data_IF_061889957104
#
_entry.id   IF_061889957104
#
_cell.length_a   1.000
_cell.length_b   1.000
_cell.length_c   1.000
_cell.angle_alpha   90.00
_cell.angle_beta   90.00
_cell.angle_gamma   90.00
#
_symmetry.space_group_name_H-M   'P 1'
#
loop_
_entity.id
_entity.type
_entity.pdbx_description
1 polymer ?
#
# COMPACT_ATOMS: atom_id res chain seq x y z
N UNK A 1 -13.68 61.19 -42.80
CA UNK A 1 -14.45 62.08 -41.21
C UNK A 1 -15.23 61.09 -40.56
N UNK A 2 -15.30 60.03 -39.79
CA UNK A 2 -16.26 59.50 -38.85
C UNK A 2 -15.89 60.05 -37.52
N UNK A 3 -16.63 59.91 -36.43
CA UNK A 3 -16.50 60.78 -35.38
C UNK A 3 -15.95 59.24 -34.10
N UNK A 4 -15.52 59.96 -32.71
CA UNK A 4 -16.13 58.95 -31.65
C UNK A 4 -15.83 59.89 -30.64
N UNK A 5 -16.50 60.22 -29.73
CA UNK A 5 -15.96 60.61 -28.30
C UNK A 5 -15.40 59.72 -27.11
N UNK A 6 -15.14 60.23 -25.94
CA UNK A 6 -15.07 59.70 -24.49
C UNK A 6 -13.77 60.18 -23.90
N UNK A 7 -13.90 61.52 -23.01
CA UNK A 7 -14.14 61.64 -21.37
C UNK A 7 -13.36 60.57 -20.55
N UNK A 8 -12.47 61.00 -19.81
CA UNK A 8 -11.95 61.23 -18.25
C UNK A 8 -12.32 60.63 -17.54
N UNK A 9 -11.27 60.76 -16.32
CA UNK A 9 -11.05 60.21 -14.91
C UNK A 9 -11.75 61.03 -14.02
N UNK A 10 -12.22 60.00 -13.08
CA UNK A 10 -12.25 60.75 -11.38
C UNK A 10 -11.75 59.11 -10.13
N UNK A 11 -11.16 59.40 -9.51
CA UNK A 11 -11.04 58.79 -8.32
C UNK A 11 -11.77 58.77 -7.54
N UNK A 12 -12.16 57.71 -6.26
CA UNK A 12 -12.13 57.58 -4.95
C UNK A 12 -13.73 58.18 -3.89
N UNK A 13 -14.10 57.67 -2.71
CA UNK A 13 -13.42 57.97 -1.79
C UNK A 13 -13.89 56.59 -0.84
N UNK A 14 -13.36 56.59 0.62
CA UNK A 14 -13.44 55.76 1.73
C UNK A 14 -14.60 56.38 2.40
N UNK A 15 -14.26 55.17 3.41
CA UNK A 15 -14.88 55.23 4.78
C UNK A 15 -16.20 55.48 5.57
N UNK A 16 -16.46 54.45 6.01
CA UNK A 16 -17.51 54.39 7.48
C UNK A 16 -17.55 53.55 8.45
N UNK A 17 -17.55 53.24 9.90
CA UNK A 17 -16.45 53.08 10.98
C UNK A 17 -17.60 52.70 11.88
N UNK A 18 -17.56 51.58 12.87
CA UNK A 18 -17.85 51.58 14.17
C UNK A 18 -19.07 50.51 14.68
N UNK A 19 -18.97 50.21 15.89
CA UNK A 19 -18.59 49.63 17.07
C UNK A 19 -19.18 48.43 17.62
N UNK A 20 -18.13 47.35 18.19
CA UNK A 20 -17.76 47.31 19.72
C UNK A 20 -18.92 46.38 20.55
N UNK A 21 -17.92 45.42 21.35
CA UNK A 21 -19.10 45.10 22.46
C UNK A 21 -18.62 45.37 23.60
N UNK A 22 -19.45 44.30 24.80
CA UNK A 22 -18.92 44.40 26.36
C UNK A 22 -19.32 43.20 26.48
N UNK A 23 -18.47 43.02 28.01
CA UNK A 23 -18.17 41.71 28.72
C UNK A 23 -19.60 41.68 30.13
N UNK A 24 -19.89 41.07 30.60
CA UNK A 24 -19.29 40.60 32.19
C UNK A 24 -20.52 39.82 32.64
N UNK A 25 -20.10 38.68 33.42
CA UNK A 25 -19.61 37.90 34.48
C UNK A 25 -21.11 37.99 36.13
N UNK A 26 -20.94 36.92 36.29
CA UNK A 26 -21.36 36.84 38.05
C UNK A 26 -23.01 36.34 37.98
N UNK A 27 -23.41 35.18 38.96
CA UNK A 27 -23.08 35.10 40.40
C UNK A 27 -23.55 33.38 40.26
N UNK A 28 -22.89 32.68 41.38
CA UNK A 28 -23.44 31.50 42.17
C UNK A 28 -24.80 31.08 43.16
N UNK A 29 -25.10 30.34 43.23
CA UNK A 29 -25.74 29.79 44.76
C UNK A 29 -25.51 28.30 44.91
N UNK A 30 -24.71 27.59 45.69
CA UNK A 30 -24.87 26.04 46.31
C UNK A 30 -25.98 25.92 47.20
N UNK A 31 -26.05 25.16 47.00
CA UNK A 31 -27.09 24.44 48.80
C UNK A 31 -26.56 22.74 48.40
N UNK A 32 -25.81 22.37 50.03
CA UNK A 32 -25.14 21.27 50.03
C UNK A 32 -26.80 21.02 51.19
N UNK A 33 -27.23 19.50 51.27
CA UNK A 33 -26.55 18.34 51.95
C UNK A 33 -27.10 17.09 52.36
N UNK A 34 -26.72 16.10 52.53
CA UNK A 34 -26.89 15.30 53.88
C UNK A 34 -27.83 14.28 53.53
N UNK A 35 -27.74 12.83 53.97
CA UNK A 35 -28.12 11.81 54.69
C UNK A 35 -27.95 10.41 53.71
N UNK A 36 -27.61 9.58 53.29
CA UNK A 36 -27.24 8.81 54.63
C UNK A 36 -28.70 7.35 54.60
N UNK A 37 -28.38 6.30 55.14
CA UNK A 37 -29.01 4.99 55.32
C UNK A 37 -29.37 3.88 54.92
N UNK A 38 -29.00 2.88 54.86
CA UNK A 38 -29.00 1.06 54.11
C UNK A 38 -30.71 0.97 53.95
N UNK A 39 -30.87 -0.39 53.10
CA UNK A 39 -31.29 -1.08 54.05
C UNK A 39 -31.61 -2.21 52.14
N UNK A 40 -31.01 -3.40 52.15
CA UNK A 40 -31.81 -4.35 51.37
C UNK A 40 -33.22 -4.86 52.32
N UNK A 41 -33.97 -6.00 52.32
CA UNK A 41 -34.06 -6.80 50.67
C UNK A 41 -35.60 -6.69 49.99
N UNK A 42 -35.17 -7.90 49.27
CA UNK A 42 -36.80 -8.38 48.50
C UNK A 42 -37.68 -7.83 48.37
N UNK A 43 -38.55 -8.64 47.22
CA UNK A 43 -40.05 -9.54 46.96
C UNK A 43 -40.56 -9.49 45.64
N UNK A 44 -40.54 -10.91 44.98
CA UNK A 44 -41.12 -10.54 43.47
C UNK A 44 -43.19 -9.87 44.49
N UNK A 45 -43.62 -10.40 43.57
CA UNK A 45 -44.80 -11.63 42.64
C UNK A 45 -44.71 -11.50 41.44
N UNK A 46 -44.90 -12.40 40.69
CA UNK A 46 -46.38 -13.16 39.73
C UNK A 46 -46.94 -12.58 38.45
N UNK A 47 -47.13 -12.80 37.10
CA UNK A 47 -47.21 -14.28 36.73
C UNK A 47 -48.12 -14.31 35.51
N UNK A 48 -48.21 -14.95 35.08
CA UNK A 48 -49.06 -15.64 33.61
C UNK A 48 -48.69 -15.86 32.32
N UNK A 49 -49.07 -16.88 31.43
CA UNK A 49 -49.65 -18.02 31.27
C UNK A 49 -49.04 -19.32 29.86
N UNK A 50 -48.77 -20.45 30.56
CA UNK A 50 -49.54 -21.16 29.68
C UNK A 50 -48.64 -22.40 28.28
N UNK A 51 -47.94 -23.61 28.72
CA UNK A 51 -48.63 -24.82 28.18
C UNK A 51 -48.46 -24.77 26.80
N UNK A 52 -48.01 -25.36 25.62
CA UNK A 52 -47.93 -26.91 26.40
C UNK A 52 -46.69 -27.62 24.99
N UNK A 53 -45.81 -28.77 25.55
CA UNK A 53 -45.05 -29.54 24.69
C UNK A 53 -45.98 -30.72 24.46
N UNK A 54 -46.17 -31.65 23.42
CA UNK A 54 -45.44 -33.35 23.42
C UNK A 54 -44.63 -33.64 22.13
N UNK A 55 -44.08 -34.68 22.28
CA UNK A 55 -43.13 -35.36 21.56
C UNK A 55 -43.05 -36.16 20.59
N UNK A 56 -42.12 -36.80 20.02
CA UNK A 56 -41.72 -37.80 19.48
C UNK A 56 -42.55 -38.57 18.30
N UNK A 57 -41.90 -38.39 17.04
CA UNK A 57 -41.77 -39.98 16.64
C UNK A 57 -41.98 -40.53 15.26
N UNK A 58 -41.03 -40.56 14.11
CA UNK A 58 -40.72 -41.96 12.95
C UNK A 58 -41.24 -40.30 11.91
N UNK A 59 -40.47 -40.89 10.61
CA UNK A 59 -40.28 -41.93 9.37
C UNK A 59 -39.13 -41.42 8.05
N UNK A 60 -38.21 -41.79 7.57
CA UNK A 60 -38.04 -41.44 5.83
C UNK A 60 -38.15 -41.74 4.95
N UNK A 61 -38.02 -41.88 3.64
CA UNK A 61 -38.05 -40.77 2.65
C UNK A 61 -38.88 -40.94 1.26
N UNK A 62 -39.04 -40.63 0.57
CA UNK A 62 -38.02 -41.30 -0.75
C UNK A 62 -37.83 -39.78 -1.93
N UNK A 63 -36.37 -40.34 -2.53
CA UNK A 63 -35.89 -39.47 -4.06
C UNK A 63 -36.94 -39.14 -5.32
N UNK A 64 -36.33 -38.82 -5.90
CA UNK A 64 -36.40 -39.68 -7.67
C UNK A 64 -34.97 -39.10 -8.09
N UNK A 65 -34.67 -40.67 -8.56
CA UNK A 65 -33.33 -40.60 -9.48
C UNK A 65 -33.29 -40.22 -10.95
N UNK A 66 -32.67 -39.95 -11.60
CA UNK A 66 -31.34 -40.52 -13.02
C UNK A 66 -32.10 -39.86 -14.42
N UNK A 67 -31.19 -39.18 -15.17
CA UNK A 67 -30.60 -40.06 -16.09
C UNK A 67 -29.08 -39.71 -16.21
N UNK A 68 -28.18 -41.12 -16.59
CA UNK A 68 -27.37 -41.45 -17.00
C UNK A 68 -27.11 -41.62 -18.22
N UNK A 69 -25.71 -40.94 -19.05
CA UNK A 69 -25.30 -42.27 -19.59
C UNK A 69 -23.64 -41.59 -19.61
N UNK A 70 -22.93 -42.95 -18.92
CA UNK A 70 -22.22 -43.64 -19.32
C UNK A 70 -20.61 -42.81 -19.76
N UNK A 71 -19.38 -42.42 -19.87
CA UNK A 71 -18.02 -43.48 -19.29
C UNK A 71 -17.86 -43.64 -20.73
N UNK A 72 -16.38 -43.67 -20.51
CA UNK A 72 -15.17 -43.85 -20.21
C UNK A 72 -13.86 -42.88 -19.66
N UNK A 73 -13.27 -43.51 -18.69
CA UNK A 73 -11.94 -43.10 -18.22
C UNK A 73 -10.59 -42.42 -19.58
N UNK A 74 -9.98 -42.10 -19.20
CA UNK A 74 -8.37 -42.10 -19.36
C UNK A 74 -7.40 -41.61 -18.65
N UNK A 75 -6.82 -42.72 -17.44
CA UNK A 75 -5.33 -42.16 -17.16
C UNK A 75 -4.33 -42.21 -18.05
N UNK A 76 -3.67 -41.39 -18.56
CA UNK A 76 -2.49 -41.31 -18.71
C UNK A 76 -1.25 -40.66 -18.22
N UNK A 77 -0.42 -41.27 -17.21
CA UNK A 77 1.22 -41.03 -17.19
C UNK A 77 1.53 -40.39 -18.54
N UNK A 78 2.54 -38.76 -18.57
CA UNK A 78 3.47 -38.79 -19.21
C UNK A 78 4.73 -38.18 -18.80
N UNK A 79 5.53 -39.85 -18.83
CA UNK A 79 6.63 -39.16 -18.67
C UNK A 79 7.56 -38.10 -19.60
N UNK A 80 8.22 -37.43 -18.83
CA UNK A 80 9.34 -36.65 -19.83
C UNK A 80 10.65 -37.27 -19.78
N UNK A 81 11.33 -37.60 -20.18
CA UNK A 81 11.93 -38.49 -20.83
C UNK A 81 13.74 -37.73 -20.84
N UNK A 82 14.36 -37.76 -20.29
CA UNK A 82 16.08 -36.94 -19.92
C UNK A 82 16.38 -37.26 -21.95
N UNK A 83 16.95 -36.40 -22.38
CA UNK A 83 17.78 -36.59 -23.56
C UNK A 83 18.83 -36.01 -23.25
N UNK A 84 20.10 -36.55 -23.37
CA UNK A 84 21.64 -36.38 -23.39
C UNK A 84 22.62 -36.11 -24.31
N UNK A 85 23.72 -35.33 -24.40
CA UNK A 85 24.63 -34.98 -25.06
C UNK A 85 24.56 -35.02 -26.48
N UNK A 86 26.35 -34.46 -27.53
CA UNK A 86 27.01 -33.91 -26.61
C UNK A 86 27.98 -32.29 -27.19
N UNK A 87 28.94 -32.01 -26.07
CA UNK A 87 29.72 -30.79 -26.16
C UNK A 87 30.62 -30.48 -27.34
N UNK A 88 31.21 -29.41 -27.34
CA UNK A 88 32.52 -29.50 -27.55
C UNK A 88 32.99 -27.85 -27.77
N UNK A 89 34.26 -27.53 -27.02
CA UNK A 89 34.83 -26.38 -27.37
C UNK A 89 35.48 -26.30 -28.35
N UNK A 90 35.71 -24.68 -28.79
CA UNK A 90 37.20 -24.20 -29.53
C UNK A 90 37.26 -23.21 -29.21
N UNK A 91 38.52 -22.86 -29.59
CA UNK A 91 40.04 -22.72 -29.07
C UNK A 91 40.54 -21.25 -29.52
N UNK A 92 41.46 -20.46 -29.14
CA UNK A 92 41.89 -19.19 -29.16
C UNK A 92 43.14 -19.32 -30.42
N UNK A 93 43.05 -18.78 -31.49
CA UNK A 93 44.70 -18.32 -32.15
C UNK A 93 44.86 -16.96 -32.33
N UNK A 94 45.73 -16.63 -32.55
CA UNK A 94 46.14 -15.49 -32.62
C UNK A 94 47.14 -15.23 -33.62
N UNK A 95 47.34 -14.36 -35.13
CA UNK A 95 48.64 -13.38 -35.13
C UNK A 95 48.80 -12.42 -34.53
N UNK A 96 50.30 -11.65 -34.32
CA UNK A 96 50.71 -10.91 -34.29
C UNK A 96 51.25 -10.21 -35.99
N UNK A 97 51.64 -9.37 -36.68
CA UNK A 97 52.93 -8.52 -36.13
C UNK A 97 52.93 -7.22 -36.27
N UNK A 98 53.99 -6.11 -35.68
CA UNK A 98 54.80 -5.36 -36.05
C UNK A 98 55.32 -4.12 -35.02
N UNK A 99 56.66 -4.00 -35.08
CA UNK A 99 57.09 -2.64 -33.66
C UNK A 99 57.17 -1.51 -34.52
N UNK A 100 57.57 -0.47 -34.00
CA UNK A 100 58.84 0.53 -33.91
C UNK A 100 58.26 1.80 -34.59
N UNK A 101 58.04 3.05 -34.46
CA UNK A 101 58.81 4.09 -34.08
C UNK A 101 58.32 5.08 -33.50
N UNK A 102 59.31 6.12 -32.22
CA UNK A 102 59.33 7.36 -31.60
C UNK A 102 59.19 8.41 -33.02
N UNK A 103 58.63 9.74 -32.38
CA UNK A 103 59.29 10.88 -32.65
C UNK A 103 58.13 12.37 -32.38
N UNK A 104 59.12 13.01 -31.48
CA UNK A 104 58.08 14.26 -30.97
C UNK A 104 57.84 15.46 -32.01
N UNK A 105 57.14 16.27 -31.87
CA UNK A 105 57.36 17.78 -32.02
C UNK A 105 56.15 18.55 -31.76
N UNK A 106 56.45 19.85 -30.80
CA UNK A 106 55.54 20.31 -30.87
C UNK A 106 54.82 21.83 -31.98
N UNK A 107 53.78 22.29 -31.67
CA UNK A 107 53.31 23.98 -32.26
C UNK A 107 52.07 24.27 -31.23
N UNK A 108 52.62 25.51 -30.39
CA UNK A 108 51.52 25.84 -29.91
C UNK A 108 50.97 27.36 -31.11
N UNK A 109 49.47 27.25 -30.91
CA UNK A 109 48.90 28.76 -31.01
C UNK A 109 47.80 28.97 -30.23
N UNK A 110 47.70 29.90 -28.90
CA UNK A 110 46.72 30.55 -28.53
C UNK A 110 45.36 30.61 -28.33
N UNK A 111 44.39 30.36 -27.63
CA UNK A 111 43.34 30.58 -27.83
C UNK A 111 42.70 30.64 -26.38
N UNK A 112 42.45 32.02 -25.95
CA UNK A 112 41.54 32.66 -24.34
C UNK A 112 40.87 31.63 -23.80
N UNK A 113 41.17 30.78 -22.56
CA UNK A 113 39.72 29.94 -21.70
C UNK A 113 38.52 31.10 -21.17
N UNK A 114 37.55 31.15 -21.97
CA UNK A 114 36.10 31.66 -21.11
C UNK A 114 35.70 30.75 -20.09
N UNK A 115 36.05 30.89 -18.88
CA UNK A 115 35.30 29.93 -17.52
C UNK A 115 33.94 29.55 -17.65
N UNK A 116 33.78 28.49 -18.21
CA UNK A 116 32.43 28.54 -18.41
C UNK A 116 32.35 27.69 -17.25
N UNK A 117 31.63 27.75 -16.48
CA UNK A 117 31.38 27.15 -15.26
C UNK A 117 30.02 26.33 -15.69
N UNK A 118 30.38 25.00 -16.29
CA UNK A 118 29.35 24.04 -16.28
C UNK A 118 29.08 23.52 -15.47
N UNK A 119 28.05 23.89 -14.52
CA UNK A 119 27.27 23.50 -13.38
C UNK A 119 26.94 21.80 -13.90
N UNK A 120 27.45 21.30 -13.66
CA UNK A 120 27.20 19.80 -13.76
C UNK A 120 26.07 19.63 -12.60
N UNK A 121 25.02 19.87 -13.66
CA UNK A 121 22.91 19.17 -13.30
C UNK A 121 23.40 17.73 -12.89
N UNK A 122 23.16 17.23 -11.82
CA UNK A 122 23.07 15.85 -11.44
C UNK A 122 22.74 14.97 -13.14
N UNK A 123 23.05 14.22 -13.86
CA UNK A 123 22.61 13.60 -14.71
C UNK A 123 21.52 12.75 -14.09
N UNK A 124 20.27 13.39 -13.89
CA UNK A 124 19.32 11.99 -13.70
C UNK A 124 18.59 11.56 -15.25
N UNK A 125 19.82 10.55 -15.12
CA UNK A 125 19.50 9.69 -16.62
C UNK A 125 18.24 8.92 -16.37
N UNK A 126 17.44 10.06 -16.95
CA UNK A 126 15.99 9.48 -16.99
C UNK A 126 15.19 8.14 -17.26
N UNK A 127 15.31 6.51 -17.26
CA UNK A 127 14.82 5.73 -16.93
C UNK A 127 13.66 6.02 -17.58
N UNK A 128 13.28 5.20 -18.79
CA UNK A 128 11.74 5.38 -18.85
C UNK A 128 10.90 4.78 -17.98
N UNK A 129 9.65 5.46 -17.80
CA UNK A 129 8.80 4.47 -17.13
C UNK A 129 8.69 3.22 -16.92
N UNK A 130 8.90 2.52 -15.70
CA UNK A 130 8.01 0.90 -15.52
C UNK A 130 6.59 1.35 -14.91
N UNK A 131 5.58 1.03 -15.88
CA UNK A 131 4.48 1.88 -15.00
C UNK A 131 3.30 0.20 -14.81
N UNK A 132 3.02 0.43 -13.50
CA UNK A 132 2.24 -0.90 -13.07
C UNK A 132 0.95 -0.28 -12.77
N UNK A 133 -0.38 -1.64 -13.35
CA UNK A 133 -1.33 -0.74 -12.60
C UNK A 133 -2.30 -1.73 -11.74
N UNK A 134 -3.25 -1.07 -11.38
CA UNK A 134 -4.01 -1.66 -10.20
C UNK A 134 -5.38 -1.13 -10.01
N UNK A 135 -6.09 -2.44 -9.48
CA UNK A 135 -7.81 -2.00 -9.68
C UNK A 135 -8.66 -1.58 -10.63
N UNK A 136 -7.96 -1.42 -11.72
CA UNK A 136 -8.54 -1.12 -13.08
C UNK A 136 -7.58 -1.45 -13.93
N UNK A 137 -8.57 -2.28 -15.12
CA UNK A 137 -7.90 -2.95 -16.56
C UNK A 137 -8.06 -1.04 -17.62
N UNK A 138 -6.29 -0.72 -17.89
CA UNK A 138 -6.72 0.59 -19.10
C UNK A 138 -6.12 0.05 -20.02
N UNK A 139 -7.00 -0.49 -20.91
CA UNK A 139 -5.78 -0.27 -22.45
C UNK A 139 -5.08 0.56 -22.86
N UNK A 140 -6.13 1.84 -23.00
CA UNK A 140 -5.66 3.07 -23.18
C UNK A 140 -4.26 3.49 -22.52
N UNK A 141 -4.25 3.58 -21.20
CA UNK A 141 -3.33 3.97 -20.94
C UNK A 141 -2.13 3.53 -20.92
N UNK A 142 -2.35 1.92 -20.94
CA UNK A 142 -1.22 0.65 -21.67
C UNK A 142 -0.74 1.26 -22.63
N UNK A 143 -1.68 1.37 -23.75
CA UNK A 143 -1.13 2.16 -24.94
C UNK A 143 -0.11 3.65 -25.18
N UNK A 144 -0.84 4.23 -23.90
CA UNK A 144 0.05 5.70 -23.86
C UNK A 144 1.06 4.99 -23.39
N UNK A 145 1.49 4.25 -22.52
CA UNK A 145 2.65 4.01 -21.87
C UNK A 145 3.55 3.18 -22.70
N UNK A 146 3.64 2.55 -23.75
CA UNK A 146 4.61 1.97 -24.86
C UNK A 146 4.76 2.99 -25.64
N UNK A 147 3.64 3.82 -26.37
CA UNK A 147 3.60 4.70 -28.17
C UNK A 147 4.21 6.27 -26.91
N UNK A 148 4.57 6.30 -25.43
CA UNK A 148 5.93 7.61 -25.23
C UNK A 148 7.01 7.12 -24.70
N UNK A 149 6.89 5.21 -24.61
CA UNK A 149 8.58 5.23 -24.57
C UNK A 149 8.71 4.27 -23.15
N UNK A 150 7.24 4.01 -22.10
CA UNK A 150 7.64 3.48 -20.89
C UNK A 150 7.49 2.16 -21.55
N UNK A 151 7.30 1.29 -20.41
CA UNK A 151 7.29 0.04 -20.42
C UNK A 151 5.85 -0.39 -19.39
N UNK A 152 5.67 -1.72 -19.52
CA UNK A 152 4.44 -2.25 -18.27
C UNK A 152 5.41 -3.10 -17.14
N UNK A 153 5.34 -3.12 -15.67
CA UNK A 153 5.88 -3.50 -15.14
C UNK A 153 4.77 -4.55 -14.87
N UNK A 154 5.61 -5.33 -15.14
CA UNK A 154 5.40 -7.33 -14.22
C UNK A 154 5.17 -7.28 -12.59
N UNK A 155 5.67 -6.29 -11.64
CA UNK A 155 5.87 -6.33 -10.68
C UNK A 155 6.21 -5.15 -10.17
N UNK A 156 5.82 -4.80 -8.61
CA UNK A 156 5.68 -3.72 -7.95
C UNK A 156 7.69 -3.53 -7.98
N UNK A 157 8.38 -5.03 -7.87
CA UNK A 157 9.62 -4.28 -7.55
C UNK A 157 10.84 -3.83 -8.53
N UNK A 158 10.10 -3.84 -9.24
CA UNK A 158 10.76 -3.08 -10.61
C UNK A 158 9.76 -1.49 -11.28
N UNK A 159 8.46 -1.62 -10.66
CA UNK A 159 7.85 -0.29 -10.98
C UNK A 159 8.48 0.92 -10.45
N UNK A 160 8.44 1.98 -11.43
CA UNK A 160 8.11 3.28 -11.33
C UNK A 160 7.20 3.93 -10.75
N UNK A 161 6.43 3.77 -11.00
CA UNK A 161 4.71 4.40 -11.03
C UNK A 161 3.84 3.57 -10.94
N UNK A 162 3.01 3.70 -10.45
CA UNK A 162 1.68 3.07 -10.14
C UNK A 162 0.46 3.40 -10.30
N UNK A 163 -0.56 3.15 -11.27
CA UNK A 163 -1.64 3.98 -12.07
C UNK A 163 -2.75 3.34 -11.26
N UNK A 164 -3.73 4.15 -11.15
CA UNK A 164 -5.49 3.39 -10.69
C UNK A 164 -6.16 4.39 -10.47
N UNK A 165 -7.50 4.12 -10.57
CA UNK A 165 -8.47 4.74 -10.39
C UNK A 165 -9.09 5.46 -9.25
N UNK A 166 -8.79 4.71 -8.32
CA UNK A 166 -8.83 5.26 -6.78
C UNK A 166 -7.93 4.33 -5.67
N UNK A 167 -8.50 5.16 -4.54
CA UNK A 167 -7.69 4.42 -3.35
C UNK A 167 -8.47 2.73 -2.57
N UNK A 168 -7.10 1.74 -3.13
CA UNK A 168 -7.94 0.26 -3.04
C UNK A 168 -7.02 -0.23 -2.43
N UNK A 169 -7.35 -1.15 -1.24
CA UNK A 169 -6.32 -2.05 -0.59
C UNK A 169 -6.01 -2.91 -1.07
N UNK A 170 -5.51 -2.81 -2.46
CA UNK A 170 -4.96 -4.61 -3.03
C UNK A 170 -2.97 -4.70 -2.67
N UNK A 171 -2.58 -5.88 -2.92
CA UNK A 171 -1.02 -5.91 -2.81
C UNK A 171 -0.45 -4.99 -3.56
N UNK A 172 -0.88 -4.66 -4.59
CA UNK A 172 0.03 -3.57 -5.70
C UNK A 172 -0.08 -2.38 -4.68
N UNK A 173 -1.30 -2.38 -4.19
CA UNK A 173 -0.99 -0.51 -4.05
C UNK A 173 -0.42 -0.93 -2.62
N UNK A 174 -0.59 -1.18 -1.34
CA UNK A 174 0.41 -1.52 -0.66
C UNK A 174 1.89 -1.75 -0.84
N UNK A 175 2.19 -2.11 -1.53
CA UNK A 175 3.51 -2.62 -2.08
C UNK A 175 4.18 -0.90 -2.67
N UNK A 176 3.20 -0.64 -3.70
CA UNK A 176 3.98 0.61 -4.52
C UNK A 176 3.86 1.95 -2.72
N UNK A 177 2.65 1.77 -2.37
CA UNK A 177 2.97 3.02 -1.07
C UNK A 177 4.34 2.77 -0.35
N UNK A 178 4.55 1.34 0.49
CA UNK A 178 5.51 1.03 0.74
C UNK A 178 7.10 1.44 0.82
N UNK A 179 6.91 1.32 -1.08
CA UNK A 179 8.47 1.89 -1.83
C UNK A 179 8.35 3.56 -1.63
N UNK A 180 7.01 4.16 -1.42
CA UNK A 180 6.84 5.54 -2.11
C UNK A 180 7.11 5.70 -3.60
N UNK A 181 6.90 4.82 -4.22
CA UNK A 181 6.55 5.13 -5.68
C UNK A 181 5.69 5.93 -5.55
N UNK A 182 5.68 7.02 -7.02
CA UNK A 182 4.35 8.05 -7.45
C UNK A 182 3.10 6.46 -7.07
N UNK A 183 2.00 7.08 -6.92
CA UNK A 183 0.59 6.69 -6.81
C UNK A 183 -0.42 7.69 -7.91
N UNK A 184 -0.85 7.23 -8.79
CA UNK A 184 -1.60 8.13 -9.80
C UNK A 184 -2.66 8.09 -10.47
N UNK A 185 -3.60 9.04 -10.81
CA UNK A 185 -4.56 8.85 -11.83
C UNK A 185 -4.34 8.64 -13.12
N UNK A 186 -5.26 7.43 -13.74
CA UNK A 186 -5.43 7.62 -15.18
C UNK A 186 -5.00 8.58 -15.93
N UNK A 187 -5.57 9.80 -15.40
CA UNK A 187 -5.46 11.41 -16.18
C UNK A 187 -3.30 11.53 -16.63
N UNK A 188 -2.95 10.72 -15.68
CA UNK A 188 -1.54 11.26 -16.10
C UNK A 188 -1.12 10.64 -17.16
N UNK A 189 -1.47 9.56 -17.94
CA UNK A 189 -0.86 8.77 -18.99
C UNK A 189 -1.86 9.69 -20.04
N UNK A 190 -3.22 9.64 -20.21
CA UNK A 190 -3.94 10.56 -21.20
C UNK A 190 -3.24 11.91 -21.63
N UNK A 191 -3.11 12.50 -19.72
CA UNK A 191 -2.53 14.18 -20.60
C UNK A 191 -1.15 14.27 -21.12
N UNK A 192 -0.27 13.13 -20.48
CA UNK A 192 0.83 12.92 -20.96
C UNK A 192 0.72 12.36 -22.59
N UNK A 193 0.26 11.29 -23.17
CA UNK A 193 0.05 11.16 -24.45
C UNK A 193 -0.39 11.90 -25.35
N UNK A 194 -1.38 13.20 -24.72
CA UNK A 194 -1.68 14.14 -25.80
C UNK A 194 -0.27 15.48 -26.01
N UNK A 195 0.13 15.18 -24.59
CA UNK A 195 1.70 16.14 -24.38
C UNK A 195 2.90 15.76 -25.13
N UNK A 196 2.82 14.58 -25.72
CA UNK A 196 3.89 13.44 -26.53
C UNK A 196 5.10 12.94 -25.43
N UNK A 197 4.90 13.63 -23.91
CA UNK A 197 6.03 12.86 -23.27
C UNK A 197 5.28 13.09 -21.68
N UNK A 198 6.26 12.48 -20.87
CA UNK A 198 5.31 11.76 -19.45
C UNK A 198 5.55 13.05 -19.05
N UNK A 199 4.17 13.75 -18.40
CA UNK A 199 4.35 14.85 -17.44
C UNK A 199 4.74 14.64 -15.64
N UNK A 200 5.08 15.71 -15.26
CA UNK A 200 5.46 15.67 -13.66
C UNK A 200 4.62 14.89 -12.97
N UNK A 201 4.79 14.26 -12.28
CA UNK A 201 4.14 13.02 -11.50
C UNK A 201 2.77 14.04 -9.97
N UNK A 202 3.59 15.08 -9.81
CA UNK A 202 2.85 15.59 -8.82
C UNK A 202 1.38 16.07 -8.62
N UNK A 203 1.53 16.69 -10.03
CA UNK A 203 -0.24 16.73 -10.25
C UNK A 203 -1.18 15.91 -10.59
N UNK A 204 -0.67 14.67 -10.84
CA UNK A 204 -1.84 13.74 -10.84
C UNK A 204 -1.81 12.54 -9.93
N UNK A 205 -1.51 12.69 -8.21
CA UNK A 205 -1.41 12.19 -7.30
C UNK A 205 -3.06 11.67 -7.53
N UNK A 206 -2.83 10.06 -7.25
CA UNK A 206 -4.92 10.48 -6.98
C UNK A 206 -5.06 10.87 -5.89
N UNK A 207 -6.47 11.46 -5.64
CA UNK A 207 -6.87 11.71 -4.80
C UNK A 207 -8.39 11.53 -4.53
N UNK A 208 -8.72 10.64 -3.53
CA UNK A 208 -10.27 10.19 -3.32
C UNK A 208 -9.96 10.19 -2.12
N UNK A 209 -11.09 11.79 -1.70
CA UNK A 209 -11.63 11.94 -0.30
C UNK A 209 -12.60 11.00 0.22
N UNK A 210 -13.22 10.28 -0.18
CA UNK A 210 -14.22 8.85 0.58
C UNK A 210 -13.38 7.90 1.10
N UNK A 211 -12.56 7.52 0.26
CA UNK A 211 -11.90 6.51 0.61
C UNK A 211 -10.51 7.11 1.98
N UNK A 212 -9.96 8.09 1.21
CA UNK A 212 -8.99 9.19 2.60
C UNK A 212 -10.00 9.23 4.05
N UNK A 213 -11.53 9.52 3.80
CA UNK A 213 -12.30 9.62 4.86
C UNK A 213 -12.00 8.24 5.66
N UNK A 214 -12.21 7.23 5.11
CA UNK A 214 -13.39 5.65 4.98
C UNK A 214 -11.88 5.21 6.34
N UNK A 215 -10.86 5.55 5.57
CA UNK A 215 -9.61 5.05 6.36
C UNK A 215 -9.23 5.77 7.09
N UNK A 216 -9.61 6.75 6.92
CA UNK A 216 -8.71 8.15 8.01
C UNK A 216 -7.49 8.20 7.84
N UNK A 217 -6.89 8.60 6.98
CA UNK A 217 -5.28 8.88 6.27
C UNK A 217 -5.63 9.86 4.89
N UNK A 218 -4.31 10.61 4.95
CA UNK A 218 -4.06 11.32 3.62
C UNK A 218 -3.10 10.26 2.53
N UNK A 219 -3.07 10.34 1.48
CA UNK A 219 -2.23 9.38 0.38
C UNK A 219 -1.22 10.54 0.47
N UNK A 220 -1.31 11.55 0.16
CA UNK A 220 -0.15 12.59 0.21
C UNK A 220 0.79 12.76 1.29
N UNK A 221 0.29 12.81 2.45
CA UNK A 221 0.78 13.07 3.54
C UNK A 221 1.48 10.98 3.62
N UNK A 222 0.64 9.76 3.33
CA UNK A 222 1.81 8.63 3.68
C UNK A 222 2.80 8.63 2.73
N UNK A 223 2.59 9.03 1.31
CA UNK A 223 3.78 9.01 0.26
C UNK A 223 4.95 9.80 0.92
N UNK A 224 4.14 10.99 1.12
CA UNK A 224 5.25 11.62 1.61
C UNK A 224 6.62 10.92 2.92
N UNK A 225 5.72 10.34 3.91
CA UNK A 225 6.40 9.49 5.18
C UNK A 225 6.81 8.58 4.58
N UNK A 226 6.89 7.94 3.45
CA UNK A 226 7.20 6.30 2.66
C UNK A 226 8.67 7.13 1.86
N UNK A 227 8.30 8.25 1.81
CA UNK A 227 9.75 8.59 0.90
C UNK A 227 10.82 9.07 1.76
N UNK A 228 10.11 9.57 3.11
CA UNK A 228 11.06 10.02 4.13
C UNK A 228 12.37 8.47 4.92
N UNK A 229 11.09 8.35 5.11
CA UNK A 229 11.75 6.91 5.99
C UNK A 229 11.51 5.25 5.39
N UNK A 230 11.78 4.42 5.45
CA UNK A 230 10.98 2.90 5.47
C UNK A 230 10.22 2.69 6.65
N UNK A 231 8.68 2.32 6.36
CA UNK A 231 7.77 2.17 7.33
C UNK A 231 8.24 0.94 8.36
N UNK A 232 8.56 -0.30 7.99
CA UNK A 232 9.06 -0.94 9.12
C UNK A 232 10.63 -1.62 9.08
N UNK A 233 11.54 -0.12 8.80
CA UNK A 233 13.31 -0.24 8.55
C UNK A 233 13.43 -0.86 10.03
N UNK A 234 14.41 -2.18 10.62
CA UNK A 234 14.37 -2.79 11.49
C UNK A 234 13.42 -4.20 12.39
N UNK A 235 12.03 -4.35 11.84
CA UNK A 235 11.13 -4.95 12.19
C UNK A 235 11.74 -6.83 11.80
N UNK A 236 11.13 -7.43 11.86
CA UNK A 236 11.00 -9.27 11.96
C UNK A 236 9.96 -9.65 12.11
N UNK A 237 9.11 -10.33 10.79
CA UNK A 237 7.51 -10.42 10.64
C UNK A 237 7.54 -11.69 10.50
N UNK A 238 6.89 -12.45 11.44
CA UNK A 238 6.10 -13.72 11.07
C UNK A 238 5.10 -13.66 10.68
N UNK A 239 4.19 -14.20 9.70
CA UNK A 239 2.97 -14.20 9.01
C UNK A 239 2.63 -15.69 9.47
N UNK A 240 1.00 -15.99 9.62
CA UNK A 240 0.59 -17.28 9.74
C UNK A 240 0.16 -17.88 8.89
N UNK A 241 -0.21 -19.00 8.32
CA UNK A 241 -0.38 -19.46 7.32
C UNK A 241 -1.82 -19.26 6.80
N UNK A 242 -2.85 -19.15 7.56
CA UNK A 242 -4.30 -18.14 7.60
C UNK A 242 -4.76 -17.23 6.99
N UNK A 243 -4.02 -16.41 7.38
CA UNK A 243 -3.88 -14.78 7.40
C UNK A 243 -4.11 -14.68 6.08
N UNK A 244 -5.39 -13.49 5.78
CA UNK A 244 -5.57 -12.83 4.59
C UNK A 244 -4.80 -11.25 4.46
N UNK A 245 -4.39 -10.73 3.52
CA UNK A 245 -3.65 -11.88 2.56
C UNK A 245 -2.95 -12.54 2.88
N UNK A 246 -2.33 -14.13 1.80
CA UNK A 246 -1.84 -15.03 2.36
C UNK A 246 -0.55 -14.83 2.82
N UNK A 247 0.55 -15.40 3.09
CA UNK A 247 2.19 -14.99 3.71
C UNK A 247 2.93 -14.67 2.53
N UNK A 248 3.13 -15.40 1.36
CA UNK A 248 3.87 -14.88 -0.07
C UNK A 248 3.39 -13.29 -0.07
N UNK A 249 2.40 -12.92 -0.02
CA UNK A 249 2.16 -11.46 -0.35
C UNK A 249 1.82 -10.31 0.50
N UNK A 250 1.67 -11.02 1.74
CA UNK A 250 1.89 -10.04 2.85
C UNK A 250 3.58 -9.77 3.26
N UNK A 251 4.80 -10.75 2.81
CA UNK A 251 5.69 -10.79 2.76
C UNK A 251 6.49 -9.75 1.65
N UNK A 252 5.38 -9.56 0.53
CA UNK A 252 6.27 -8.68 -0.72
C UNK A 252 5.57 -7.28 0.09
N UNK A 253 4.43 -7.21 1.05
CA UNK A 253 4.40 -6.04 1.27
C UNK A 253 5.41 -5.23 2.68
N UNK A 254 5.55 -6.54 3.32
CA UNK A 254 6.78 -6.11 4.32
C UNK A 254 7.62 -5.80 3.75
N UNK A 255 8.62 -6.73 2.78
CA UNK A 255 9.71 -6.23 1.99
C UNK A 255 9.70 -4.82 1.46
N UNK A 256 8.49 -4.41 0.75
CA UNK A 256 8.36 -3.56 0.22
C UNK A 256 8.31 -2.09 1.09
N UNK A 257 8.34 -2.02 2.52
CA UNK A 257 8.26 -1.32 3.45
C UNK A 257 9.33 -1.55 4.01
N UNK A 258 10.51 -2.30 3.94
CA UNK A 258 11.76 -2.58 4.71
C UNK A 258 11.80 -3.34 5.54
N UNK A 259 10.89 -4.10 5.73
CA UNK A 259 11.11 -4.98 6.72
C UNK A 259 11.38 -6.64 6.62
N UNK A 260 11.89 -7.18 7.14
CA UNK A 260 12.35 -8.81 6.90
C UNK A 260 11.39 -9.88 7.12
N UNK A 261 10.99 -10.74 6.54
CA UNK A 261 9.80 -11.41 6.79
C UNK A 261 10.46 -12.91 7.15
N UNK A 262 10.31 -13.54 8.56
CA UNK A 262 10.57 -14.73 9.29
C UNK A 262 10.02 -15.83 8.83
N UNK A 263 10.71 -17.01 7.75
CA UNK A 263 9.95 -17.77 7.27
C UNK A 263 9.46 -18.88 8.83
N UNK A 264 10.01 -18.76 9.24
CA UNK A 264 9.47 -19.78 10.22
C UNK A 264 9.10 -19.01 11.39
N UNK A 265 7.96 -19.76 12.86
CA UNK A 265 7.64 -19.13 13.50
C UNK A 265 9.04 -18.76 14.82
N UNK A 266 8.86 -17.51 14.97
CA UNK A 266 10.24 -17.27 16.15
C UNK A 266 10.07 -18.00 17.17
N UNK A 267 11.14 -18.39 18.16
CA UNK A 267 11.34 -18.78 19.63
C UNK A 267 11.89 -17.80 20.56
N UNK A 268 12.01 -16.66 20.24
CA UNK A 268 13.05 -15.80 21.30
C UNK A 268 11.99 -14.41 21.31
N UNK A 269 12.46 -14.18 22.14
CA UNK A 269 11.75 -12.37 22.16
C UNK A 269 13.05 -11.69 21.54
N UNK A 270 12.46 -10.49 20.64
CA UNK A 270 13.43 -9.30 20.09
C UNK A 270 13.09 -8.27 19.52
N UNK A 271 13.52 -7.02 20.03
CA UNK A 271 12.62 -5.91 19.66
C UNK A 271 12.06 -6.07 18.45
N UNK A 272 11.15 -5.27 17.95
CA UNK A 272 10.52 -5.25 16.49
C UNK A 272 10.41 -6.44 15.96
N UNK A 273 10.15 -7.52 16.53
CA UNK A 273 9.60 -8.68 16.23
C UNK A 273 7.75 -9.26 16.61
N UNK A 274 7.63 -9.23 15.30
CA UNK A 274 6.13 -9.62 15.55
C UNK A 274 5.60 -10.76 14.84
N UNK A 275 4.53 -11.37 15.26
CA UNK A 275 3.98 -12.32 14.86
C UNK A 275 2.72 -12.10 14.21
N UNK A 276 2.02 -11.42 12.88
CA UNK A 276 0.74 -11.26 12.40
C UNK A 276 0.28 -12.43 12.05
N UNK A 277 -1.15 -12.99 12.67
CA UNK A 277 -2.18 -14.04 12.83
C UNK A 277 -3.76 -13.60 12.54
N UNK A 278 -3.69 -14.73 12.47
CA UNK A 278 -5.67 -15.02 12.53
C UNK A 278 -6.28 -15.36 13.10
N UNK A 279 -7.65 -15.48 13.54
CA UNK A 279 -8.63 -16.51 15.07
C UNK A 279 -7.87 -17.86 14.34
N UNK A 280 -8.18 -18.26 13.27
CA UNK A 280 -8.27 -19.95 12.77
C UNK A 280 -6.74 -20.54 13.13
N UNK A 281 -5.52 -19.60 12.85
CA UNK A 281 -4.12 -20.09 13.41
C UNK A 281 -3.95 -19.83 15.29
N UNK A 282 -5.22 -19.36 15.98
CA UNK A 282 -4.59 -19.35 17.64
C UNK A 282 -4.25 -21.02 18.27
N UNK A 283 -4.10 -21.56 17.92
CA UNK A 283 -3.39 -23.07 18.24
C UNK A 283 -1.84 -22.91 17.71
N UNK A 284 -1.06 -21.80 16.79
CA UNK A 284 0.31 -22.11 16.51
C UNK A 284 1.09 -20.67 17.40
N UNK A 285 -0.15 -19.92 18.09
CA UNK A 285 0.81 -18.38 18.73
C UNK A 285 0.45 -18.68 20.23
N UNK A 286 0.75 -20.26 20.39
CA UNK A 286 1.37 -20.40 21.67
C UNK A 286 2.97 -20.40 22.07
N UNK A 287 4.00 -20.44 21.36
CA UNK A 287 5.23 -20.08 21.26
C UNK A 287 5.42 -18.64 21.38
N UNK A 288 4.84 -17.76 20.01
CA UNK A 288 5.11 -16.35 20.29
C UNK A 288 4.94 -16.00 21.91
N UNK A 289 3.55 -16.04 22.40
CA UNK A 289 2.64 -15.83 23.39
C UNK A 289 3.58 -15.97 25.35
N UNK A 290 4.55 -17.48 24.70
CA UNK A 290 5.29 -17.52 25.97
C UNK A 290 5.96 -16.95 25.86
N UNK A 291 6.82 -16.43 24.75
CA UNK A 291 8.13 -15.58 24.80
C UNK A 291 7.93 -14.12 24.51
N UNK A 292 6.94 -13.41 24.98
CA UNK A 292 6.35 -12.25 24.88
C UNK A 292 6.71 -11.43 23.63
N UNK A 293 6.53 -11.96 22.35
CA UNK A 293 6.13 -11.79 21.37
C UNK A 293 5.18 -10.81 21.21
N UNK A 294 4.49 -9.95 20.79
CA UNK A 294 3.63 -8.75 19.96
C UNK A 294 2.78 -10.13 18.63
N UNK A 295 1.85 -10.10 18.85
CA UNK A 295 0.71 -11.44 18.25
C UNK A 295 -0.55 -9.86 17.93
N UNK A 296 -0.40 -9.83 16.45
CA UNK A 296 -0.96 -8.67 15.84
C UNK A 296 -2.21 -9.10 15.02
N UNK A 297 -2.86 -8.60 15.02
CA UNK A 297 -4.08 -8.52 13.43
C UNK A 297 -3.25 -8.45 11.94
N UNK A 298 -3.99 -9.23 11.04
CA UNK A 298 -2.88 -8.63 9.59
C UNK A 298 -3.45 -7.18 9.05
N UNK A 299 -4.46 -6.09 10.02
CA UNK A 299 -4.65 -4.85 9.79
C UNK A 299 -3.40 -4.03 10.28
N UNK A 300 -2.37 -4.43 11.86
CA UNK A 300 -1.44 -4.00 11.49
C UNK A 300 -0.44 -3.73 10.22
N UNK A 301 -0.35 -4.36 9.41
CA UNK A 301 0.30 -3.98 8.38
C UNK A 301 -0.64 -3.52 7.05
N UNK A 302 -1.62 -3.85 6.78
CA UNK A 302 -2.83 -3.53 5.79
C UNK A 302 -2.88 -1.76 6.20
N UNK A 303 -3.61 -1.49 7.59
CA UNK A 303 -4.17 -0.21 7.38
C UNK A 303 -2.44 0.33 8.00
N UNK A 304 -1.44 -0.19 9.03
CA UNK A 304 0.04 0.94 9.01
C UNK A 304 0.24 1.23 7.62
N UNK A 305 0.28 0.25 6.55
CA UNK A 305 0.98 0.82 5.38
C UNK A 305 0.25 2.01 5.20
N UNK A 306 -0.97 1.70 4.72
CA UNK A 306 -1.84 2.84 3.94
C UNK A 306 -1.28 3.99 5.00
N UNK A 307 -1.62 4.33 6.18
CA UNK A 307 -1.09 5.34 6.73
C UNK A 307 0.18 5.71 7.42
N UNK A 308 1.16 4.24 6.62
CA UNK A 308 2.20 4.90 6.92
C UNK A 308 2.68 5.05 8.05
N UNK A 309 2.44 4.22 9.53
CA UNK A 309 2.41 4.89 10.81
C UNK A 309 2.48 2.89 11.47
N UNK A 310 3.15 2.22 11.92
CA UNK A 310 3.71 1.20 12.52
C UNK A 310 2.85 1.09 14.14
N UNK A 311 1.70 1.31 14.49
CA UNK A 311 1.14 1.26 15.94
C UNK A 311 1.06 -0.12 16.32
N UNK A 312 1.66 -0.54 16.89
CA UNK A 312 1.36 -2.40 17.16
C UNK A 312 0.51 -2.20 18.44
N UNK A 313 -0.05 -1.27 19.40
CA UNK A 313 -0.82 -1.71 20.30
C UNK A 313 -2.42 -1.72 19.91
N UNK A 314 -2.60 -0.58 18.69
CA UNK A 314 -3.71 -0.50 18.53
C UNK A 314 -4.93 -2.34 18.12
N UNK A 315 -3.69 -2.97 17.37
CA UNK A 315 -4.02 -4.36 16.59
C UNK A 315 -3.35 -5.55 17.44
N UNK A 316 -2.95 -5.73 18.51
CA UNK A 316 -2.71 -6.75 19.59
C UNK A 316 -3.77 -7.56 19.40
N UNK A 317 -4.28 -8.86 19.24
CA UNK A 317 -4.80 -9.89 19.70
C UNK A 317 -4.79 -10.66 20.68
N UNK A 318 -6.07 -10.52 21.64
CA UNK A 318 -5.45 -11.13 22.80
C UNK A 318 -5.51 -12.55 23.25
N UNK A 319 -5.49 -13.67 24.25
CA UNK A 319 -5.64 -14.59 24.06
C UNK A 319 -7.06 -15.10 24.25
N UNK A 320 -8.08 -14.31 24.53
CA UNK A 320 -9.94 -14.27 24.65
C UNK A 320 -9.99 -14.47 23.39
N UNK A 321 -9.79 -13.55 22.54
CA UNK A 321 -9.98 -13.56 21.08
C UNK A 321 -9.83 -14.29 20.36
N UNK A 322 -9.08 -14.84 20.69
CA UNK A 322 -8.25 -16.39 19.71
C UNK A 322 -8.58 -17.54 20.35
N UNK A 323 -9.89 -17.76 21.32
CA UNK A 323 -10.67 -19.13 21.63
C UNK A 323 -11.73 -19.36 21.26
N UNK A 324 -12.61 -18.14 20.21
CA UNK A 324 -13.79 -18.38 20.04
C UNK A 324 -13.83 -18.69 18.58
N UNK A 325 -14.17 -20.01 18.23
CA UNK A 325 -14.50 -20.89 17.54
C UNK A 325 -15.16 -19.90 16.29
#
# INVERSE_FOLDING_TARGET
MRATKSLKTIPEPAFAQLPGAPTRALQVQKVEATGGYEFSPESQPKAFQNHTRPSDTVDSPPLPKRLRREVPQKTVFLKEEEDEKPGKEEDVVMPGPGKRKKDQAEEEAKGMPVRSLRRTKPNHESTAPKVLFTGVVDARGEQAVLALGGSLASSVAEASHLVTDRICRTVKFLCALGRGIPILSLDWLYQSRKAGCFLPPDGYVVTDPEQERNFGFSLRDSLSRARARRLLKGYEIHVTPGVQPPPPQMGEIISCCGGTVLPSMPRSYKPRRVVITCSQDAPRCTTPFRVGLPVVSPEFLLTGVLKQEANLEAFVLSTLEMSCP
#
